data_IF_616375883979
#
_entry.id   IF_616375883979
#
_cell.length_a   1.000
_cell.length_b   1.000
_cell.length_c   1.000
_cell.angle_alpha   90.00
_cell.angle_beta   90.00
_cell.angle_gamma   90.00
#
_symmetry.space_group_name_H-M   'P 1'
#
loop_
_entity.id
_entity.type
_entity.pdbx_description
1 polymer ?
#
# COMPACT_ATOMS: atom_id res chain seq x y z
N UNK A 1 -23.44 -6.78 -2.87
CA UNK A 1 -23.65 -8.03 -2.64
C UNK A 1 -22.24 -8.16 -2.61
N UNK A 2 -21.59 -8.91 -1.21
CA UNK A 2 -20.24 -9.52 -1.22
C UNK A 2 -19.60 -10.24 -2.43
N UNK A 3 -18.30 -9.78 -2.96
CA UNK A 3 -17.77 -10.36 -3.51
C UNK A 3 -17.23 -11.49 -3.33
N UNK A 4 -17.37 -12.40 -4.47
CA UNK A 4 -17.01 -14.34 -4.43
C UNK A 4 -16.08 -14.35 -5.02
N UNK A 5 -14.81 -14.50 -4.57
CA UNK A 5 -13.01 -14.83 -5.65
C UNK A 5 -13.81 -15.85 -6.82
N UNK A 6 -14.18 -16.60 -6.32
CA UNK A 6 -14.38 -18.49 -6.88
C UNK A 6 -15.75 -18.60 -7.45
N UNK A 7 -16.64 -17.47 -7.52
CA UNK A 7 -18.18 -17.74 -8.29
C UNK A 7 -17.50 -17.53 -9.95
N UNK A 8 -18.36 -18.19 -10.42
CA UNK A 8 -18.45 -17.73 -12.07
C UNK A 8 -19.09 -16.14 -11.81
N UNK A 9 -18.44 -15.30 -11.08
CA UNK A 9 -19.42 -14.05 -10.76
C UNK A 9 -19.19 -12.91 -12.01
N UNK A 10 -20.18 -13.09 -12.66
CA UNK A 10 -20.54 -11.93 -14.00
C UNK A 10 -19.20 -11.09 -14.22
N UNK A 11 -18.50 -11.61 -14.94
CA UNK A 11 -17.36 -10.77 -15.59
C UNK A 11 -17.71 -9.37 -16.22
N UNK A 12 -18.98 -9.40 -16.66
CA UNK A 12 -19.13 -7.71 -16.97
C UNK A 12 -19.45 -6.98 -16.20
N UNK A 13 -20.29 -7.68 -14.96
CA UNK A 13 -20.68 -6.79 -13.92
C UNK A 13 -19.31 -6.44 -12.98
N UNK A 14 -18.07 -7.05 -13.05
CA UNK A 14 -17.08 -6.48 -12.46
C UNK A 14 -16.14 -5.67 -13.28
N UNK A 15 -16.20 -5.69 -14.46
CA UNK A 15 -16.09 -4.89 -15.58
C UNK A 15 -16.44 -3.69 -15.27
N UNK A 16 -17.78 -3.21 -15.47
CA UNK A 16 -18.98 -2.10 -15.43
C UNK A 16 -18.50 -1.55 -13.78
N UNK A 17 -18.86 -2.18 -12.90
CA UNK A 17 -17.92 -1.62 -11.74
C UNK A 17 -16.84 -1.05 -11.32
N UNK A 18 -15.67 -1.46 -12.20
CA UNK A 18 -14.63 -1.24 -12.08
C UNK A 18 -14.25 -0.17 -12.84
N UNK A 19 -15.02 0.20 -14.10
CA UNK A 19 -14.93 0.96 -15.20
C UNK A 19 -15.82 2.30 -14.48
N UNK A 20 -16.93 2.30 -13.69
CA UNK A 20 -17.18 3.31 -12.76
C UNK A 20 -16.80 3.93 -12.06
N UNK A 21 -15.36 3.11 -11.25
CA UNK A 21 -14.76 3.70 -10.58
C UNK A 21 -13.74 4.13 -11.51
N UNK A 22 -13.02 4.05 -12.03
CA UNK A 22 -12.07 4.40 -12.91
C UNK A 22 -12.45 5.69 -13.59
N UNK A 23 -14.16 5.66 -14.27
CA UNK A 23 -14.49 6.92 -14.98
C UNK A 23 -14.33 8.23 -13.47
N UNK A 24 -15.10 7.87 -12.21
CA UNK A 24 -15.94 8.57 -11.29
C UNK A 24 -14.37 9.49 -10.26
N UNK A 25 -13.28 8.31 -10.55
CA UNK A 25 -12.28 9.11 -9.63
C UNK A 25 -10.98 9.30 -10.18
N UNK A 26 -11.19 8.76 -11.91
CA UNK A 26 -10.06 9.34 -12.46
C UNK A 26 -10.54 10.92 -13.52
N UNK A 27 -12.14 11.56 -13.49
CA UNK A 27 -12.18 12.66 -13.72
C UNK A 27 -11.34 13.64 -12.12
N UNK A 28 -12.09 12.85 -11.17
CA UNK A 28 -11.65 13.82 -9.76
C UNK A 28 -9.81 14.01 -9.61
N UNK A 29 -9.09 12.73 -10.57
CA UNK A 29 -7.66 12.80 -10.31
C UNK A 29 -7.26 14.04 -11.52
N UNK A 30 -8.18 14.24 -12.65
CA UNK A 30 -7.92 14.85 -13.80
C UNK A 30 -8.01 16.95 -13.16
N UNK A 31 -9.32 16.84 -12.53
CA UNK A 31 -9.57 17.95 -11.87
C UNK A 31 -8.77 18.26 -11.20
N UNK A 32 -8.40 17.67 -10.33
CA UNK A 32 -6.89 17.89 -9.21
C UNK A 32 -5.94 18.34 -9.97
N UNK A 33 -5.22 17.46 -11.03
CA UNK A 33 -4.36 17.62 -11.93
C UNK A 33 -4.49 18.91 -12.59
N UNK A 34 -5.64 19.72 -13.04
CA UNK A 34 -5.68 20.62 -13.82
C UNK A 34 -5.79 21.99 -12.52
N UNK A 35 -6.41 21.77 -11.52
CA UNK A 35 -5.89 22.75 -10.24
C UNK A 35 -4.79 22.88 -9.84
N UNK A 36 -3.71 22.08 -10.07
CA UNK A 36 -2.42 22.08 -9.63
C UNK A 36 -1.45 22.62 -10.92
N UNK A 37 -1.92 22.95 -12.00
CA UNK A 37 -0.98 22.70 -12.97
C UNK A 37 -1.25 24.38 -12.99
N UNK A 38 -2.34 24.82 -13.14
CA UNK A 38 -3.20 26.57 -13.24
C UNK A 38 -2.60 26.89 -12.32
N UNK A 39 -2.50 26.38 -10.84
CA UNK A 39 -1.92 27.01 -9.48
C UNK A 39 0.04 27.35 -9.22
N UNK A 40 0.47 26.38 -10.19
CA UNK A 40 1.66 26.26 -10.62
C UNK A 40 2.24 27.11 -11.51
N UNK A 41 1.58 26.99 -12.70
CA UNK A 41 1.38 27.96 -14.06
C UNK A 41 1.41 29.43 -13.47
N UNK A 42 -0.06 30.14 -12.69
CA UNK A 42 0.16 31.64 -11.47
C UNK A 42 1.25 31.93 -11.01
N UNK A 43 1.34 30.86 -9.95
CA UNK A 43 2.72 31.07 -8.93
C UNK A 43 4.17 31.23 -9.92
N UNK A 44 4.23 30.84 -11.35
CA UNK A 44 5.60 31.26 -12.15
C UNK A 44 5.19 32.74 -13.36
N UNK A 45 4.08 32.95 -13.07
CA UNK A 45 3.51 33.85 -13.96
C UNK A 45 3.63 33.40 -15.44
N UNK A 46 3.64 32.37 -15.89
CA UNK A 46 3.67 31.44 -16.78
C UNK A 46 2.84 32.35 -18.17
N UNK A 47 1.90 32.63 -18.07
CA UNK A 47 0.75 33.46 -19.20
C UNK A 47 0.44 32.52 -19.73
N UNK A 48 0.34 30.94 -19.49
CA UNK A 48 -0.16 30.09 -20.32
C UNK A 48 -2.32 29.40 -19.99
N UNK A 49 -2.43 29.06 -21.08
CA UNK A 49 -4.10 28.78 -20.46
C UNK A 49 -4.30 28.30 -19.70
N UNK A 50 -5.63 27.78 -18.88
CA UNK A 50 -5.82 27.06 -18.03
C UNK A 50 -5.71 25.33 -18.67
N UNK A 51 -5.82 24.66 -17.59
CA UNK A 51 -5.31 23.51 -17.97
C UNK A 51 -6.47 22.30 -18.12
N UNK A 52 -6.60 21.98 -19.27
CA UNK A 52 -7.95 20.63 -19.66
C UNK A 52 -7.59 19.26 -19.26
N UNK A 53 -8.23 18.81 -18.53
CA UNK A 53 -8.36 17.54 -18.33
C UNK A 53 -7.96 16.07 -19.15
N UNK A 54 -7.56 15.54 -19.22
CA UNK A 54 -7.14 14.04 -19.45
C UNK A 54 -8.97 13.13 -19.35
N UNK A 55 -8.92 12.67 -20.82
CA UNK A 55 -10.33 11.20 -20.30
C UNK A 55 -9.47 10.39 -19.67
N UNK A 56 -11.03 9.69 -18.22
CA UNK A 56 -10.70 8.62 -17.83
C UNK A 56 -10.15 7.47 -19.02
N UNK A 57 -9.94 6.26 -18.24
CA UNK A 57 -9.64 4.60 -19.61
C UNK A 57 -10.72 4.58 -20.01
N UNK A 58 -11.15 3.91 -21.16
CA UNK A 58 -12.51 3.81 -21.62
C UNK A 58 -12.50 2.50 -21.43
N UNK A 59 -13.68 2.03 -21.42
CA UNK A 59 -14.09 0.65 -20.96
C UNK A 59 -13.71 -0.44 -21.42
N UNK A 60 -12.95 -0.34 -22.66
CA UNK A 60 -12.68 -1.31 -23.32
C UNK A 60 -11.18 -1.55 -22.49
N UNK A 61 -10.38 -0.16 -22.14
CA UNK A 61 -8.92 -0.77 -21.34
C UNK A 61 -9.43 -0.98 -20.44
N UNK A 62 -10.58 -0.43 -19.30
CA UNK A 62 -10.92 -1.34 -18.36
C UNK A 62 -11.00 -2.30 -18.08
N UNK A 63 -12.01 -3.23 -19.46
CA UNK A 63 -12.00 -4.75 -19.47
C UNK A 63 -10.56 -5.63 -19.83
N UNK A 64 -9.60 -5.07 -20.82
CA UNK A 64 -8.32 -5.22 -20.68
C UNK A 64 -7.86 -5.79 -19.56
N UNK A 65 -7.62 -4.78 -18.74
CA UNK A 65 -7.05 -4.77 -17.24
C UNK A 65 -7.78 -5.93 -16.44
N UNK A 66 -9.24 -5.82 -16.24
CA UNK A 66 -9.82 -6.60 -15.61
C UNK A 66 -9.44 -8.28 -15.94
N UNK A 67 -9.60 -8.51 -17.13
CA UNK A 67 -9.09 -9.96 -17.62
C UNK A 67 -8.27 -10.35 -17.57
N UNK A 68 -6.85 -9.51 -17.64
CA UNK A 68 -5.71 -9.81 -17.38
C UNK A 68 -5.31 -9.87 -16.06
N UNK A 69 -5.98 -9.30 -15.45
CA UNK A 69 -5.52 -9.17 -13.54
C UNK A 69 -6.19 -10.44 -13.21
N UNK A 70 -7.28 -10.78 -13.58
CA UNK A 70 -8.72 -12.03 -13.01
C UNK A 70 -7.78 -13.14 -13.09
N UNK A 71 -7.28 -13.18 -14.71
CA UNK A 71 -6.70 -14.48 -14.71
C UNK A 71 -4.98 -14.89 -14.22
N UNK A 72 -4.35 -13.63 -13.66
CA UNK A 72 -3.32 -13.98 -12.93
C UNK A 72 -3.41 -14.23 -11.84
N UNK A 73 -4.12 -12.81 -11.23
CA UNK A 73 -4.26 -12.54 -9.65
C UNK A 73 -5.75 -11.67 -9.25
N UNK A 74 -6.55 -12.45 -8.92
CA UNK A 74 -7.65 -11.26 -8.45
C UNK A 74 -7.35 -10.17 -7.38
N UNK A 75 -6.50 -10.86 -6.92
CA UNK A 75 -6.34 -9.73 -5.55
C UNK A 75 -5.84 -8.17 -5.90
N UNK A 76 -5.30 -8.17 -6.99
CA UNK A 76 -4.34 -7.13 -7.70
C UNK A 76 -5.24 -6.25 -8.28
N UNK A 77 -6.70 -6.63 -8.69
CA UNK A 77 -7.73 -6.03 -9.08
C UNK A 77 -7.97 -4.13 -8.51
N UNK A 78 -8.03 -4.06 -7.82
CA UNK A 78 -7.81 -2.86 -6.64
C UNK A 78 -6.34 -2.18 -7.04
N UNK A 79 -5.29 -2.68 -7.41
CA UNK A 79 -4.32 -1.93 -7.57
C UNK A 79 -4.20 -1.52 -9.30
N UNK A 80 -4.88 -2.43 -10.10
CA UNK A 80 -4.94 -2.53 -11.78
C UNK A 80 -6.26 -1.21 -11.16
N UNK A 81 -7.34 -0.92 -11.19
CA UNK A 81 -8.25 0.01 -10.75
C UNK A 81 -7.30 1.17 -10.31
N UNK A 82 -6.85 1.09 -8.99
CA UNK A 82 -5.82 2.49 -8.57
C UNK A 82 -4.98 3.23 -9.40
N UNK A 83 -4.39 2.03 -10.40
CA UNK A 83 -3.19 2.22 -11.67
C UNK A 83 -3.78 3.38 -12.69
N UNK A 84 -5.18 3.36 -13.26
CA UNK A 84 -6.07 3.79 -13.90
C UNK A 84 -6.15 5.18 -14.21
N UNK A 85 -6.75 5.11 -12.36
CA UNK A 85 -7.06 6.68 -11.68
C UNK A 85 -6.08 7.42 -11.95
N UNK A 86 -4.58 6.99 -11.40
CA UNK A 86 -3.52 7.60 -10.76
C UNK A 86 -2.99 8.29 -12.62
N UNK A 87 -3.28 6.98 -13.75
CA UNK A 87 -2.52 8.04 -15.05
C UNK A 87 -3.39 8.69 -15.05
N UNK A 88 -4.80 8.96 -15.05
CA UNK A 88 -5.40 10.05 -15.31
C UNK A 88 -4.77 11.28 -15.42
N UNK A 89 -5.02 11.37 -13.99
CA UNK A 89 -3.99 13.03 -13.45
C UNK A 89 -3.00 12.83 -14.05
N UNK A 90 -1.65 12.32 -14.05
CA UNK A 90 -0.50 12.04 -15.01
C UNK A 90 -0.76 12.62 -16.18
N UNK A 91 -1.83 11.56 -16.69
CA UNK A 91 -1.80 12.20 -18.78
C UNK A 91 -2.26 13.89 -18.39
N UNK A 92 -3.20 14.18 -17.30
CA UNK A 92 -3.68 15.53 -17.25
C UNK A 92 -2.15 16.57 -17.43
N UNK A 93 -1.25 16.45 -16.32
CA UNK A 93 -0.44 17.02 -16.28
C UNK A 93 0.61 17.06 -17.06
N UNK A 94 1.10 15.84 -18.22
CA UNK A 94 2.04 15.87 -19.05
C UNK A 94 1.59 16.32 -20.34
N UNK A 95 -0.22 16.18 -20.47
CA UNK A 95 -0.85 16.89 -22.27
C UNK A 95 -0.44 18.39 -22.09
N UNK A 96 -0.86 19.52 -21.34
CA UNK A 96 -0.79 20.43 -20.42
C UNK A 96 0.57 20.96 -20.40
N UNK A 97 1.74 20.31 -20.03
CA UNK A 97 3.04 20.47 -19.90
C UNK A 97 3.15 20.29 -21.53
N UNK A 98 3.23 19.78 -22.61
CA UNK A 98 3.57 19.59 -23.69
C UNK A 98 2.68 20.74 -24.21
N UNK A 99 1.35 20.74 -24.23
CA UNK A 99 0.95 22.20 -24.67
C UNK A 99 1.76 23.48 -24.46
N UNK A 100 2.12 23.01 -23.47
CA UNK A 100 2.83 24.63 -22.74
C UNK A 100 4.32 24.57 -22.95
N UNK A 101 4.98 23.59 -23.41
CA UNK A 101 6.79 23.68 -23.98
C UNK A 101 7.46 23.45 -22.03
N UNK A 102 6.36 23.33 -20.94
CA UNK A 102 6.89 23.26 -19.97
C UNK A 102 7.90 22.35 -19.56
N UNK A 103 8.91 22.18 -18.40
CA UNK A 103 9.78 20.97 -18.31
C UNK A 103 8.56 20.74 -16.88
N UNK A 104 9.41 19.02 -16.82
CA UNK A 104 8.59 17.91 -16.61
C UNK A 104 9.77 17.28 -15.64
N UNK A 105 9.86 16.47 -14.43
CA UNK A 105 10.26 15.72 -13.56
C UNK A 105 9.56 14.56 -12.82
N UNK A 106 10.20 13.40 -12.84
CA UNK A 106 10.13 12.27 -12.33
C UNK A 106 10.15 12.39 -10.78
N UNK A 107 9.14 12.45 -9.96
CA UNK A 107 9.51 13.01 -8.81
C UNK A 107 9.41 12.12 -8.15
N UNK A 108 10.47 10.52 -7.07
CA UNK A 108 9.94 9.53 -6.33
C UNK A 108 9.65 9.98 -5.05
N UNK A 109 8.74 9.42 -4.51
CA UNK A 109 8.23 9.49 -2.92
C UNK A 109 8.20 8.27 -1.87
N UNK A 110 8.62 8.06 -0.96
CA UNK A 110 8.94 6.86 0.02
C UNK A 110 10.06 6.03 -0.80
N UNK A 111 9.69 4.50 -0.81
CA UNK A 111 10.69 3.37 -1.08
C UNK A 111 10.83 3.52 -2.21
N UNK A 112 11.45 4.18 -2.93
CA UNK A 112 11.64 4.23 -4.53
C UNK A 112 11.99 2.87 -5.39
N UNK A 113 11.25 2.28 -6.39
CA UNK A 113 11.67 1.12 -7.01
C UNK A 113 13.14 2.05 -7.95
N UNK A 114 13.85 0.68 -8.26
CA UNK A 114 14.53 1.11 -9.10
C UNK A 114 14.45 1.54 -10.90
N UNK A 115 12.87 0.88 -11.22
CA UNK A 115 12.64 1.63 -12.15
C UNK A 115 12.23 3.70 -12.15
N UNK A 116 11.67 3.94 -10.79
CA UNK A 116 11.36 5.10 -10.59
C UNK A 116 12.93 6.05 -10.18
N UNK A 117 14.14 5.16 -9.83
CA UNK A 117 14.79 5.98 -9.85
C UNK A 117 15.83 6.32 -11.14
N UNK A 118 15.76 5.31 -11.76
CA UNK A 118 16.33 5.24 -13.13
C UNK A 118 15.24 6.71 -13.82
N UNK A 119 14.23 6.97 -13.39
CA UNK A 119 13.13 8.12 -14.43
C UNK A 119 13.91 9.20 -13.91
N UNK A 120 13.82 9.00 -12.71
CA UNK A 120 14.34 10.48 -11.37
C UNK A 120 15.66 10.70 -12.14
N UNK A 121 16.46 10.00 -12.33
CA UNK A 121 17.74 9.83 -12.63
C UNK A 121 18.39 11.37 -13.92
N UNK A 122 16.70 11.36 -14.75
CA UNK A 122 16.93 11.80 -16.56
C UNK A 122 16.74 13.48 -15.74
N UNK A 123 16.63 13.68 -14.64
CA UNK A 123 16.07 15.37 -14.07
C UNK A 123 15.06 15.71 -14.93
N UNK A 124 15.00 17.41 -14.88
CA UNK A 124 14.27 18.05 -15.34
C UNK A 124 14.31 17.44 -16.84
N UNK A 125 13.34 17.84 -17.64
CA UNK A 125 12.79 17.75 -18.83
C UNK A 125 12.16 18.14 -19.47
N UNK A 126 12.46 18.87 -20.99
CA UNK A 126 11.31 19.85 -21.95
C UNK A 126 10.15 18.69 -22.10
N UNK A 127 9.10 18.84 -21.72
CA UNK A 127 7.87 18.76 -22.20
C UNK A 127 7.95 18.52 -24.05
N UNK A 128 7.66 17.08 -24.01
CA UNK A 128 7.40 17.20 -25.73
C UNK A 128 6.26 16.28 -25.97
N UNK A 129 5.76 16.01 -27.35
CA UNK A 129 4.80 15.06 -28.26
C UNK A 129 6.01 13.33 -27.71
N UNK A 130 6.93 13.50 -27.55
CA UNK A 130 7.96 12.50 -27.05
C UNK A 130 7.80 11.59 -25.77
N UNK A 131 7.08 12.61 -25.22
CA UNK A 131 6.79 12.06 -23.44
C UNK A 131 5.33 11.28 -23.70
N UNK A 132 4.39 11.75 -24.77
CA UNK A 132 3.11 11.10 -24.53
C UNK A 132 3.43 10.06 -25.32
N UNK A 133 3.80 9.47 -26.49
CA UNK A 133 3.93 8.38 -27.06
C UNK A 133 5.05 7.52 -26.66
N UNK A 134 5.53 7.83 -25.59
CA UNK A 134 6.92 7.04 -24.94
C UNK A 134 6.08 6.03 -24.07
N UNK A 135 4.56 6.53 -23.40
CA UNK A 135 3.90 5.78 -22.18
C UNK A 135 4.60 6.08 -21.28
N UNK A 136 4.67 7.40 -20.70
CA UNK A 136 5.61 7.60 -19.48
C UNK A 136 4.34 7.22 -18.46
N UNK A 137 3.27 7.73 -18.66
CA UNK A 137 1.95 8.09 -17.64
C UNK A 137 1.76 6.02 -17.49
N UNK A 138 2.06 5.17 -18.67
CA UNK A 138 1.19 3.67 -18.65
C UNK A 138 2.46 3.25 -17.72
N UNK A 139 3.60 3.75 -17.44
CA UNK A 139 4.74 3.19 -16.18
C UNK A 139 4.48 2.94 -14.98
N UNK A 140 3.07 3.88 -14.98
CA UNK A 140 2.90 3.95 -12.97
C UNK A 140 2.39 2.76 -12.83
N UNK A 141 3.36 2.18 -11.71
CA UNK A 141 2.52 1.51 -10.84
C UNK A 141 1.90 1.56 -9.83
N UNK A 142 0.98 0.51 -10.01
CA UNK A 142 -0.51 0.89 -8.63
C UNK A 142 0.37 0.67 -6.90
N UNK A 143 1.34 0.74 -6.70
CA UNK A 143 1.92 0.96 -5.57
C UNK A 143 3.05 1.81 -5.58
N UNK A 144 3.21 2.79 -6.66
CA UNK A 144 4.22 3.91 -6.98
C UNK A 144 3.46 5.42 -6.14
N UNK A 145 4.17 5.66 -5.46
CA UNK A 145 3.56 7.15 -4.92
C UNK A 145 4.47 8.15 -5.45
N UNK A 146 5.46 8.11 -6.93
CA UNK A 146 5.81 9.30 -7.75
C UNK A 146 4.86 9.49 -8.60
N UNK A 147 5.38 10.74 -8.49
CA UNK A 147 4.69 11.85 -9.27
C UNK A 147 5.61 12.62 -10.09
N UNK A 148 4.50 13.47 -11.32
CA UNK A 148 5.08 14.10 -12.23
C UNK A 148 5.10 15.57 -11.14
N UNK A 149 6.22 16.32 -11.65
CA UNK A 149 6.52 17.86 -11.19
C UNK A 149 6.83 18.63 -12.48
N UNK A 150 5.84 19.70 -12.34
CA UNK A 150 6.05 20.95 -13.85
C UNK A 150 6.66 21.85 -13.06
N UNK A 151 7.32 22.49 -14.13
CA UNK A 151 7.95 23.85 -13.98
C UNK A 151 7.63 24.58 -15.37
N UNK A 152 7.94 26.23 -15.11
CA UNK A 152 7.81 26.90 -16.19
C UNK A 152 8.93 27.70 -16.44
N UNK A 153 9.90 28.08 -15.30
CA UNK A 153 11.08 29.28 -15.19
C UNK A 153 12.38 28.52 -15.05
N UNK A 154 12.39 26.87 -15.58
CA UNK A 154 13.74 26.37 -15.27
C UNK A 154 14.78 26.76 -14.00
N UNK A 155 14.06 27.19 -12.82
CA UNK A 155 14.52 27.37 -11.73
C UNK A 155 14.03 26.64 -10.49
N UNK A 156 12.60 27.14 -10.62
CA UNK A 156 11.95 25.67 -9.74
C UNK A 156 12.29 24.60 -9.07
N UNK A 157 12.53 24.32 -7.79
CA UNK A 157 12.89 23.13 -7.29
C UNK A 157 11.90 22.14 -6.56
N UNK A 158 11.38 21.28 -6.68
CA UNK A 158 10.80 20.06 -5.60
C UNK A 158 11.27 19.55 -4.71
N UNK A 159 10.96 20.33 -3.59
CA UNK A 159 11.44 19.76 -2.14
C UNK A 159 11.60 18.22 -1.70
N UNK A 160 13.27 17.75 -1.61
CA UNK A 160 13.31 16.38 -1.12
C UNK A 160 13.58 15.67 -3.14
N UNK A 161 13.16 16.74 -3.49
CA UNK A 161 13.84 16.31 -5.32
C UNK A 161 15.43 16.47 -5.35
N UNK A 162 16.12 15.93 -5.05
CA UNK A 162 17.62 16.01 -6.17
C UNK A 162 17.78 14.64 -7.61
N UNK A 163 18.00 15.38 -8.25
CA UNK A 163 17.94 14.23 -9.80
C UNK A 163 19.44 13.56 -9.78
N UNK A 164 20.24 14.31 -9.06
CA UNK A 164 21.66 14.10 -8.95
C UNK A 164 22.55 12.67 -8.23
N UNK A 165 21.39 12.75 -7.11
CA UNK A 165 21.33 11.79 -6.35
C UNK A 165 21.27 10.21 -6.84
N UNK A 166 19.54 10.51 -7.66
CA UNK A 166 19.13 9.68 -8.31
C UNK A 166 20.22 9.00 -10.04
N UNK A 167 21.16 9.91 -10.33
CA UNK A 167 21.99 9.61 -11.23
C UNK A 167 23.13 9.24 -10.38
N UNK A 168 23.41 9.51 -9.89
CA UNK A 168 24.89 8.97 -8.67
C UNK A 168 24.41 7.15 -8.48
N UNK A 169 23.11 6.81 -7.90
CA UNK A 169 22.86 5.61 -7.98
C UNK A 169 22.84 4.74 -8.93
N UNK A 170 22.25 5.61 -10.18
CA UNK A 170 21.68 5.10 -11.63
C UNK A 170 23.40 4.50 -12.12
N UNK A 171 24.12 5.44 -11.97
CA UNK A 171 25.36 5.22 -12.23
C UNK A 171 26.34 4.27 -11.81
N UNK A 172 26.44 4.42 -10.46
CA UNK A 172 27.36 3.25 -9.04
C UNK A 172 26.44 2.09 -9.71
N UNK A 173 25.71 1.61 -9.99
CA UNK A 173 24.62 0.03 -10.92
C UNK A 173 25.50 0.08 -12.24
N UNK A 174 26.23 0.72 -12.60
CA UNK A 174 26.55 0.55 -14.02
C UNK A 174 25.76 0.66 -14.93
N UNK A 175 24.80 1.79 -14.77
CA UNK A 175 23.93 2.31 -15.87
C UNK A 175 22.84 1.44 -16.06
N UNK A 176 22.33 0.51 -15.25
CA UNK A 176 21.81 -0.71 -15.71
C UNK A 176 20.71 -1.28 -14.64
N UNK A 177 19.15 -0.77 -15.09
CA UNK A 177 18.54 -1.54 -14.76
C UNK A 177 18.13 -2.59 -13.79
N UNK A 178 18.68 -3.67 -14.49
CA UNK A 178 18.51 -4.59 -14.28
C UNK A 178 19.67 -5.21 -12.94
N UNK A 179 20.69 -4.68 -12.57
CA UNK A 179 21.56 -4.36 -11.64
C UNK A 179 21.15 -3.48 -10.64
N UNK A 180 20.73 -2.64 -10.66
CA UNK A 180 19.85 -1.85 -9.78
C UNK A 180 18.62 -2.78 -9.20
N UNK A 181 18.08 -3.57 -10.00
CA UNK A 181 16.72 -4.53 -9.25
C UNK A 181 17.62 -5.59 -8.37
N UNK A 182 18.59 -6.06 -8.58
CA UNK A 182 19.59 -7.18 -8.42
C UNK A 182 20.31 -6.44 -6.77
N UNK A 183 20.47 -5.24 -7.28
CA UNK A 183 21.01 -4.54 -6.01
C UNK A 183 19.80 -4.18 -4.82
N UNK A 184 19.10 -3.97 -5.19
CA UNK A 184 17.78 -3.60 -4.58
C UNK A 184 17.38 -4.81 -3.60
N UNK A 185 16.97 -5.94 -4.67
CA UNK A 185 17.06 -7.01 -4.07
C UNK A 185 18.22 -7.48 -3.09
N UNK A 186 19.13 -7.89 -3.13
CA UNK A 186 20.16 -8.48 -2.28
C UNK A 186 20.26 -7.53 -0.63
N UNK A 187 19.91 -6.07 -0.60
CA UNK A 187 19.75 -5.03 -0.17
C UNK A 187 18.42 -5.32 0.70
N UNK A 188 17.02 -5.52 0.23
CA UNK A 188 16.11 -6.21 1.09
C UNK A 188 15.36 -7.63 0.64
N UNK A 189 16.34 -8.47 0.42
CA UNK A 189 15.89 -9.94 0.46
C UNK A 189 15.51 -10.60 1.68
N UNK A 190 16.01 -10.45 2.81
CA UNK A 190 15.42 -10.62 3.87
C UNK A 190 13.94 -10.31 3.92
N UNK A 191 13.95 -9.06 4.15
CA UNK A 191 12.28 -8.05 4.26
C UNK A 191 11.63 -8.66 3.36
N UNK A 192 12.03 -8.86 1.75
CA UNK A 192 10.83 -9.42 1.06
C UNK A 192 10.84 -10.95 0.89
N UNK A 193 11.54 -11.87 1.70
CA UNK A 193 11.03 -13.07 1.79
C UNK A 193 10.31 -13.09 2.76
N UNK A 194 10.84 -12.36 3.93
CA UNK A 194 9.72 -12.16 4.94
C UNK A 194 8.49 -12.08 4.98
N UNK A 195 7.95 -10.94 4.03
CA UNK A 195 6.31 -10.51 3.63
C UNK A 195 6.11 -12.24 2.68
N UNK A 196 6.72 -12.73 1.97
CA UNK A 196 6.20 -13.57 0.76
C UNK A 196 6.12 -15.00 1.70
N UNK A 197 6.92 -14.87 2.49
CA UNK A 197 6.49 -15.94 4.03
C UNK A 197 5.73 -15.96 4.52
N UNK A 198 5.32 -14.79 4.95
CA UNK A 198 3.99 -14.25 5.80
C UNK A 198 2.54 -14.43 4.74
N UNK A 199 2.83 -13.95 3.48
CA UNK A 199 1.60 -14.53 2.35
C UNK A 199 2.06 -15.75 2.11
N UNK A 200 2.80 -16.33 1.57
CA UNK A 200 2.53 -17.54 1.51
C UNK A 200 1.77 -18.54 2.99
N UNK A 201 1.82 -18.33 4.46
CA UNK A 201 1.21 -18.66 5.34
C UNK A 201 0.03 -18.43 5.03
N UNK A 202 -0.43 -17.10 4.92
CA UNK A 202 -1.46 -16.56 5.05
C UNK A 202 -2.44 -17.22 3.91
N UNK A 203 -1.79 -17.42 3.02
CA UNK A 203 -2.34 -18.28 1.87
C UNK A 203 -2.76 -19.70 1.44
N UNK A 204 -2.05 -20.88 2.62
CA UNK A 204 -1.74 -21.94 2.69
C UNK A 204 -2.84 -22.16 3.98
N UNK A 205 -2.85 -21.62 4.61
CA UNK A 205 -3.80 -21.51 5.54
C UNK A 205 -5.38 -21.36 5.09
N UNK A 206 -5.33 -20.74 4.23
CA UNK A 206 -6.65 -20.27 3.60
C UNK A 206 -7.06 -21.63 2.43
N UNK A 207 -5.94 -22.49 1.98
CA UNK A 207 -6.39 -23.24 1.29
C UNK A 207 -6.49 -24.02 2.43
N UNK A 208 -6.30 -24.52 2.93
CA UNK A 208 -6.06 -26.32 3.88
C UNK A 208 -7.60 -26.36 4.59
N UNK A 209 -8.03 -25.41 4.74
CA UNK A 209 -9.78 -25.16 5.49
C UNK A 209 -9.25 -25.55 7.01
N UNK A 210 -8.26 -25.17 7.45
CA UNK A 210 -7.56 -24.88 8.89
C UNK A 210 -7.81 -23.52 9.70
N UNK A 211 -7.90 -22.49 8.54
CA UNK A 211 -8.52 -21.70 9.21
C UNK A 211 -9.99 -21.04 8.15
N UNK A 212 -11.08 -20.28 8.97
CA UNK A 212 -12.29 -19.66 8.15
C UNK A 212 -11.36 -18.46 6.94
N UNK A 213 -12.73 -18.59 5.97
CA UNK A 213 -11.70 -17.14 5.33
C UNK A 213 -11.98 -16.00 5.97
N UNK A 214 -12.34 -16.03 7.04
CA UNK A 214 -12.13 -14.86 8.10
C UNK A 214 -12.23 -15.43 9.29
N UNK A 215 -10.97 -15.12 9.96
CA UNK A 215 -11.11 -15.19 11.43
C UNK A 215 -11.71 -13.96 11.96
N UNK A 216 -12.42 -13.86 12.35
CA UNK A 216 -13.23 -13.13 13.01
C UNK A 216 -12.59 -12.66 14.66
N UNK A 217 -12.74 -11.73 14.69
CA UNK A 217 -12.13 -10.97 16.27
C UNK A 217 -12.95 -11.83 16.99
N UNK A 218 -13.85 -12.56 16.69
CA UNK A 218 -14.62 -13.23 17.78
C UNK A 218 -14.59 -14.59 17.31
N UNK A 219 -13.65 -15.59 17.54
CA UNK A 219 -13.26 -17.20 16.91
C UNK A 219 -13.53 -18.07 18.04
N UNK A 220 -13.31 -19.14 17.06
CA UNK A 220 -13.25 -20.66 18.76
C UNK A 220 -12.60 -20.56 19.54
N UNK A 221 -11.63 -19.13 19.61
CA UNK A 221 -10.21 -19.35 20.64
C UNK A 221 -10.37 -18.11 21.66
N UNK A 222 -10.91 -16.76 21.10
CA UNK A 222 -11.04 -15.88 21.89
C UNK A 222 -11.88 -14.73 21.23
N UNK A 223 -11.79 -13.63 21.66
CA UNK A 223 -12.65 -12.27 21.02
C UNK A 223 -11.58 -10.84 21.61
N UNK A 224 -11.41 -10.41 20.37
CA UNK A 224 -10.71 -9.26 20.42
C UNK A 224 -12.28 -7.70 19.63
N UNK A 225 -11.98 -7.20 20.64
CA UNK A 225 -12.67 -5.74 20.13
C UNK A 225 -12.29 -5.04 19.27
N UNK A 226 -12.80 -4.89 18.23
CA UNK A 226 -12.52 -4.15 16.69
C UNK A 226 -12.12 -3.28 16.95
N UNK A 227 -12.37 -2.34 17.93
CA UNK A 227 -11.72 -1.20 18.40
C UNK A 227 -10.35 -1.22 18.89
N UNK A 228 -10.02 -2.30 19.61
CA UNK A 228 -8.81 -2.54 20.26
C UNK A 228 -7.95 -2.82 19.27
N UNK A 229 -8.14 -3.37 17.85
CA UNK A 229 -6.80 -3.12 16.91
C UNK A 229 -7.11 -2.00 15.88
N UNK A 230 -7.98 -1.24 15.54
CA UNK A 230 -7.77 -0.09 15.36
C UNK A 230 -7.84 1.28 15.65
N UNK A 231 -8.12 0.90 16.95
CA UNK A 231 -7.97 2.60 17.95
C UNK A 231 -6.68 2.36 18.74
N UNK A 232 -6.07 1.30 18.91
CA UNK A 232 -5.02 1.04 20.42
C UNK A 232 -4.10 0.70 19.61
N UNK A 233 -3.82 -0.66 18.86
CA UNK A 233 -2.67 -1.32 18.65
C UNK A 233 -2.31 -0.76 17.57
N UNK A 234 -3.09 -1.07 16.22
CA UNK A 234 -2.63 -0.33 14.69
C UNK A 234 -2.68 1.31 15.01
N UNK A 235 -3.17 1.96 16.08
CA UNK A 235 -3.47 3.61 15.59
C UNK A 235 -2.12 4.39 15.78
N UNK A 236 -1.39 5.17 14.90
CA UNK A 236 -0.53 5.89 14.68
C UNK A 236 -0.20 6.57 16.48
N UNK A 237 -0.91 7.14 16.70
CA UNK A 237 -1.41 7.82 17.80
C UNK A 237 -1.69 7.33 19.28
N UNK A 238 -1.53 5.98 18.88
CA UNK A 238 -1.67 5.50 20.35
C UNK A 238 -0.88 4.77 21.04
N UNK A 239 -0.46 4.28 22.61
CA UNK A 239 1.14 4.14 23.03
C UNK A 239 1.59 3.11 22.55
N UNK A 240 1.41 1.99 22.16
CA UNK A 240 2.33 0.88 21.98
C UNK A 240 1.99 0.74 20.34
N UNK A 241 1.67 1.75 19.26
CA UNK A 241 1.21 0.96 17.79
C UNK A 241 2.80 1.36 17.95
N UNK A 242 3.63 2.09 18.00
CA UNK A 242 5.07 2.50 17.64
C UNK A 242 5.92 0.92 17.79
N UNK A 243 5.52 -0.36 18.40
CA UNK A 243 5.99 -1.26 18.47
C UNK A 243 5.65 -2.35 17.38
N UNK A 244 4.11 -1.97 17.58
CA UNK A 244 3.80 -3.18 16.07
C UNK A 244 4.57 -2.94 14.94
N UNK A 245 4.42 -0.99 14.39
CA UNK A 245 5.29 -1.15 13.31
C UNK A 245 6.70 -1.20 13.24
N UNK A 246 7.41 -1.61 14.66
CA UNK A 246 8.61 -1.77 14.47
C UNK A 246 8.52 -3.50 13.86
N UNK A 247 7.55 -4.14 14.49
CA UNK A 247 7.45 -5.58 13.93
C UNK A 247 7.17 -5.55 12.38
N UNK A 248 7.00 -4.54 11.88
CA UNK A 248 6.45 -4.26 10.50
C UNK A 248 4.88 -4.64 10.09
N UNK A 249 4.12 -4.34 11.02
CA UNK A 249 2.74 -4.16 10.95
C UNK A 249 2.75 -2.40 10.41
N UNK A 250 1.75 -2.69 9.77
CA UNK A 250 0.95 -0.99 9.58
C UNK A 250 -0.94 -1.15 9.81
N UNK A 251 -1.15 0.37 10.06
CA UNK A 251 -2.36 -0.02 9.68
C UNK A 251 -3.38 -0.07 9.47
N UNK A 252 -3.39 -0.76 8.22
CA UNK A 252 -4.15 -1.86 7.62
C UNK A 252 -4.30 -2.96 8.33
N UNK A 253 -3.23 -3.60 8.66
CA UNK A 253 -2.78 -5.15 8.76
C UNK A 253 -3.65 -5.80 9.88
N UNK A 254 -4.78 -5.02 10.26
CA UNK A 254 -5.80 -5.40 11.88
C UNK A 254 -5.62 -7.49 11.38
N UNK A 255 -6.31 -7.80 9.88
CA UNK A 255 -6.72 -9.17 10.15
C UNK A 255 -5.67 -9.72 10.08
N UNK A 256 -4.20 -9.38 9.40
CA UNK A 256 -3.04 -9.80 9.76
C UNK A 256 -2.15 -10.29 11.20
N UNK A 257 -2.62 -9.20 12.31
CA UNK A 257 -2.11 -9.41 13.64
C UNK A 257 -3.56 -9.85 14.12
N UNK A 258 -4.53 -10.07 13.91
CA UNK A 258 -5.38 -11.49 14.31
C UNK A 258 -4.93 -12.41 14.04
N UNK A 259 -4.61 -12.49 12.65
CA UNK A 259 -3.97 -14.39 12.23
C UNK A 259 -3.39 -14.75 12.90
N UNK A 260 -2.22 -13.63 13.26
CA UNK A 260 -0.73 -14.38 13.95
C UNK A 260 -1.16 -14.40 15.13
N UNK A 261 -1.91 -13.68 15.80
CA UNK A 261 -2.24 -13.87 17.54
C UNK A 261 -3.30 -15.49 17.44
N UNK A 262 -3.66 -15.65 16.52
CA UNK A 262 -4.84 -17.03 16.25
C UNK A 262 -4.11 -18.23 16.01
N UNK A 263 -2.87 -17.90 15.86
CA UNK A 263 -1.95 -19.37 15.33
C UNK A 263 -1.45 -19.31 16.69
N UNK A 264 -0.98 -18.62 17.06
CA UNK A 264 -0.10 -18.75 18.62
C UNK A 264 -0.58 -19.02 19.66
N UNK A 265 -1.87 -18.30 19.78
CA UNK A 265 -3.17 -18.47 20.85
C UNK A 265 -3.34 -20.43 21.45
N UNK A 266 -2.41 -20.18 22.48
CA UNK A 266 -2.65 -21.57 23.32
C UNK A 266 -2.81 -20.85 24.85
N UNK A 267 -4.09 -21.84 25.11
CA UNK A 267 -4.75 -21.55 26.60
C UNK A 267 -3.85 -21.96 27.47
N UNK A 268 -3.31 -23.33 26.95
CA UNK A 268 -1.94 -23.83 28.03
C UNK A 268 -0.65 -23.15 28.27
N UNK A 269 -0.31 -22.04 27.74
CA UNK A 269 1.05 -21.22 27.39
C UNK A 269 0.46 -19.88 28.66
N UNK A 270 -0.18 -20.21 29.58
CA UNK A 270 -1.12 -18.77 30.14
C UNK A 270 0.23 -19.03 31.02
N UNK A 271 0.69 -17.45 31.83
CA UNK A 271 1.52 -17.10 32.70
C UNK A 271 0.85 -15.75 33.38
N UNK A 272 1.35 -15.77 34.66
CA UNK A 272 0.99 -14.44 35.15
C UNK A 272 -0.64 -14.87 35.70
N UNK A 273 -0.85 -15.19 36.03
CA UNK A 273 -2.54 -16.21 35.91
C UNK A 273 -3.02 -15.31 37.46
N UNK A 274 -4.14 -14.16 37.16
CA UNK A 274 -4.82 -13.97 38.80
C UNK A 274 -5.98 -14.38 38.48
N UNK A 275 -6.42 -14.20 39.54
CA UNK A 275 -8.30 -14.78 39.78
C UNK A 275 -8.44 -13.49 40.43
N UNK A 276 -9.53 -12.86 40.35
CA UNK A 276 -10.10 -11.89 40.80
C UNK A 276 -11.54 -12.20 42.04
N UNK A 277 -12.08 -11.57 43.20
CA UNK A 277 -12.73 -11.72 44.19
C UNK A 277 -14.09 -12.33 43.10
N UNK A 278 -14.45 -11.43 42.01
CA UNK A 278 -14.98 -12.07 41.38
C UNK A 278 -15.48 -13.61 40.38
N UNK A 279 -14.45 -13.88 40.43
CA UNK A 279 -14.24 -15.23 39.82
C UNK A 279 -12.99 -14.86 38.34
N UNK A 280 -13.25 -13.05 37.91
CA UNK A 280 -12.38 -12.72 36.70
C UNK A 280 -11.35 -13.18 36.49
N UNK A 281 -10.84 -14.43 35.49
CA UNK A 281 -9.41 -14.66 35.21
C UNK A 281 -8.63 -13.17 34.25
N UNK A 282 -7.07 -13.47 34.72
CA UNK A 282 -6.67 -12.30 33.65
C UNK A 282 -5.30 -13.18 33.61
N UNK A 283 -4.51 -13.12 32.72
CA UNK A 283 -3.18 -14.24 32.44
C UNK A 283 -2.84 -13.28 31.33
N UNK A 284 -1.18 -14.14 31.13
CA UNK A 284 -0.48 -13.68 29.69
C UNK A 284 -0.11 -14.52 28.90
N UNK A 285 -0.18 -14.37 27.68
CA UNK A 285 0.80 -15.33 26.79
C UNK A 285 1.87 -14.36 25.65
N UNK A 286 2.91 -15.03 25.88
CA UNK A 286 3.81 -14.38 24.94
C UNK A 286 3.82 -15.00 23.47
N UNK A 287 3.98 -14.13 22.23
CA UNK A 287 4.19 -14.54 21.14
C UNK A 287 4.99 -13.49 20.37
N UNK A 288 5.23 -14.41 19.04
CA UNK A 288 6.11 -13.66 18.72
C UNK A 288 5.88 -13.19 17.35
N UNK A 289 5.35 -12.20 17.31
CA UNK A 289 4.75 -11.33 16.42
C UNK A 289 5.13 -10.17 15.50
N UNK A 290 4.91 -10.47 13.93
CA UNK A 290 5.58 -9.72 13.32
C UNK A 290 5.54 -9.74 11.37
N UNK A 291 5.69 -9.64 10.89
CA UNK A 291 5.50 -9.55 9.41
C UNK A 291 7.00 -9.07 8.52
N UNK A 292 8.10 -8.68 9.62
CA UNK A 292 9.55 -8.57 8.53
C UNK A 292 10.34 -8.87 9.84
N UNK A 293 9.82 -8.46 11.19
CA UNK A 293 10.67 -8.52 12.01
C UNK A 293 10.46 -9.07 13.17
N UNK A 294 10.16 -10.58 13.54
CA UNK A 294 8.98 -10.76 14.73
C UNK A 294 9.89 -10.59 16.19
N UNK A 295 8.80 -10.46 16.95
CA UNK A 295 9.01 -9.84 18.16
C UNK A 295 8.74 -10.23 19.19
N UNK A 296 8.63 -10.56 20.47
CA UNK A 296 8.17 -11.14 21.17
C UNK A 296 7.26 -10.05 22.08
N UNK A 297 5.68 -10.45 22.20
CA UNK A 297 4.94 -9.35 22.86
C UNK A 297 4.40 -10.26 23.46
N UNK A 298 4.32 -9.25 24.80
CA UNK A 298 3.18 -10.23 25.91
C UNK A 298 1.60 -9.45 25.69
N UNK A 299 1.08 -10.54 25.51
CA UNK A 299 -0.67 -10.54 24.98
C UNK A 299 -1.49 -10.55 26.37
N UNK A 300 -2.25 -9.92 26.83
CA UNK A 300 -2.83 -9.60 28.07
C UNK A 300 -4.13 -10.12 27.77
N UNK A 301 -4.59 -11.13 28.65
CA UNK A 301 -5.92 -11.46 28.66
C UNK A 301 -7.27 -11.50 29.72
N UNK A 302 -8.52 -11.66 29.32
CA UNK A 302 -9.24 -11.56 31.07
C UNK A 302 -10.55 -12.37 30.41
N UNK A 303 -10.78 -13.58 31.04
CA UNK A 303 -12.30 -14.37 30.97
C UNK A 303 -12.72 -14.30 32.41
N UNK A 304 -14.14 -13.56 31.64
CA UNK A 304 -15.06 -13.05 32.61
C UNK A 304 -16.11 -14.34 33.09
N UNK A 305 -16.36 -14.41 34.63
CA UNK A 305 -17.17 -15.92 35.03
C UNK A 305 -17.90 -16.19 33.90
N UNK A 306 -18.09 -17.34 33.75
CA UNK A 306 -18.87 -18.24 32.60
C UNK A 306 -18.65 -17.97 31.24
N UNK A 307 -17.80 -17.25 31.17
CA UNK A 307 -17.51 -16.95 29.81
C UNK A 307 -16.56 -18.30 29.41
N UNK A 308 -16.65 -18.79 28.02
CA UNK A 308 -15.31 -19.91 27.38
C UNK A 308 -14.76 -19.01 27.03
N UNK A 309 -14.71 -18.32 26.44
CA UNK A 309 -13.36 -17.32 25.51
C UNK A 309 -12.98 -16.28 26.14
N UNK A 310 -11.58 -16.14 26.43
CA UNK A 310 -10.81 -15.14 26.98
C UNK A 310 -10.91 -13.39 25.91
N UNK A 311 -11.37 -12.13 26.11
CA UNK A 311 -10.94 -11.40 25.72
C UNK A 311 -9.62 -10.33 25.34
N UNK A 312 -9.04 -10.07 24.54
CA UNK A 312 -7.50 -9.42 24.50
C UNK A 312 -7.80 -8.05 25.62
N UNK A 313 -7.26 -7.78 26.34
CA UNK A 313 -7.42 -6.17 27.41
C UNK A 313 -6.25 -5.30 26.49
N UNK A 314 -5.22 -6.26 26.40
CA UNK A 314 -3.57 -5.14 25.77
C UNK A 314 -2.60 -6.24 25.02
N UNK A 315 -1.70 -5.87 24.01
CA UNK A 315 -0.23 -6.44 23.64
C UNK A 315 0.64 -4.99 23.64
N UNK A 316 2.03 -4.99 24.14
CA UNK A 316 3.15 -4.93 24.30
C UNK A 316 4.25 -5.37 23.56
N UNK A 317 5.37 -5.32 23.08
CA UNK A 317 6.52 -5.61 23.52
C UNK A 317 6.81 -6.10 24.63
N UNK A 318 7.40 -7.37 24.32
CA UNK A 318 8.53 -7.52 25.57
C UNK A 318 10.16 -7.37 25.40
N UNK A 319 10.58 -6.14 25.73
CA UNK A 319 12.00 -6.54 26.06
C UNK A 319 12.65 -7.68 26.25
N UNK A 320 13.28 -8.45 26.01
CA UNK A 320 13.98 -9.47 26.60
C UNK A 320 15.46 -8.64 27.77
N UNK A 321 15.20 -9.11 28.95
CA UNK A 321 16.18 -8.51 29.92
C UNK A 321 16.92 -9.18 29.81
#
# INVERSE_FOLDING_TARGET
MPWNPHGTGDADALITYAAALVTKYGEGSAELACQMYDALAEAANAGVPAAEPAAPADYGEVARMVNATKNQNPANLPNGVSRLVKRTGADTTLKNAVRDGAEWAWVPHGDTCPFCITLASNGWQKASSKVLKGGHAEHIHANCDCEFAIRFDHKTTVAGYDPEKYLKQYRDAGGDINKMRRVNYAANKERINAQKRAAYAVRKLSTNGEIPAKIGLDNDRYTIAESKISKFLLKPSAKHSAEFFSAGYTEQDGALLNADIYQQFDDSLKTDIRIAEDGTESFSIFMELGTTDRKTFRTVWQRDPGSEKPRLITAHREDKK
#
